data_IF_431488641762
#
_entry.id   IF_431488641762
#
_cell.length_a   1.000
_cell.length_b   1.000
_cell.length_c   1.000
_cell.angle_alpha   90.00
_cell.angle_beta   90.00
_cell.angle_gamma   90.00
#
_symmetry.space_group_name_H-M   'P 1'
#
loop_
_entity.id
_entity.type
_entity.pdbx_description
1 polymer ?
#
# COMPACT_ATOMS: atom_id res chain seq x y z
N UNK A 1 -47.52 -28.34 -5.70
CA UNK A 1 -46.94 -28.28 -5.56
C UNK A 1 -45.35 -28.16 -4.78
N UNK A 2 -45.80 -27.62 -3.89
CA UNK A 2 -44.90 -27.71 -2.42
C UNK A 2 -45.03 -28.95 -1.41
N UNK A 3 -46.30 -29.72 -1.80
CA UNK A 3 -46.28 -30.59 -1.41
C UNK A 3 -45.68 -32.35 -1.47
N UNK A 4 -45.84 -32.17 -2.89
CA UNK A 4 -44.79 -33.13 -4.11
C UNK A 4 -43.38 -32.82 -3.24
N UNK A 5 -42.91 -31.58 -3.17
CA UNK A 5 -41.56 -31.08 -2.64
C UNK A 5 -41.74 -31.94 -1.12
N UNK A 6 -41.98 -31.55 -0.39
CA UNK A 6 -41.77 -31.93 0.62
C UNK A 6 -42.35 -33.41 1.44
N UNK A 7 -42.78 -34.39 0.43
CA UNK A 7 -42.94 -35.62 0.76
C UNK A 7 -42.02 -36.44 -0.01
N UNK A 8 -41.45 -35.72 -1.17
CA UNK A 8 -39.88 -36.11 -1.66
C UNK A 8 -38.65 -35.67 -0.98
N UNK A 9 -38.83 -34.88 -0.14
CA UNK A 9 -37.53 -34.17 0.59
C UNK A 9 -37.35 -35.25 2.26
N UNK A 10 -38.51 -35.47 2.40
CA UNK A 10 -38.90 -36.33 3.94
C UNK A 10 -38.68 -37.77 3.26
N UNK A 11 -38.97 -38.51 1.69
CA UNK A 11 -39.04 -39.69 1.56
C UNK A 11 -36.79 -39.95 1.40
N UNK A 12 -36.31 -39.08 1.11
CA UNK A 12 -35.04 -39.25 0.41
C UNK A 12 -34.38 -37.93 0.99
N UNK A 13 -34.36 -38.09 2.74
CA UNK A 13 -33.78 -36.75 3.56
C UNK A 13 -32.50 -36.69 3.56
N UNK A 14 -31.48 -38.23 3.81
CA UNK A 14 -30.24 -39.17 3.83
C UNK A 14 -29.78 -38.37 2.65
N UNK A 15 -30.14 -38.48 1.58
CA UNK A 15 -29.57 -38.77 0.09
C UNK A 15 -29.34 -36.83 -0.01
N UNK A 16 -30.56 -36.01 0.22
CA UNK A 16 -30.22 -34.20 0.36
C UNK A 16 -29.37 -34.17 1.48
N UNK A 17 -29.08 -34.91 2.49
CA UNK A 17 -28.29 -34.08 3.23
C UNK A 17 -26.79 -34.13 2.86
N UNK A 18 -26.50 -35.52 2.59
CA UNK A 18 -25.28 -36.02 1.58
C UNK A 18 -24.75 -34.94 0.60
N UNK A 19 -25.84 -34.99 -0.12
CA UNK A 19 -25.81 -33.95 -1.14
C UNK A 19 -24.91 -32.43 -0.77
N UNK A 20 -25.94 -31.80 0.29
CA UNK A 20 -25.29 -30.85 0.67
C UNK A 20 -24.36 -30.24 1.25
N UNK A 21 -24.25 -31.47 2.26
CA UNK A 21 -22.45 -31.75 2.67
C UNK A 21 -21.62 -31.66 1.55
N UNK A 22 -22.01 -32.50 0.41
CA UNK A 22 -20.72 -32.66 -0.87
C UNK A 22 -20.67 -30.97 -1.60
N UNK A 23 -22.04 -30.66 -1.60
CA UNK A 23 -21.88 -29.42 -2.16
C UNK A 23 -21.09 -28.27 -1.21
N UNK A 24 -21.45 -28.20 0.31
CA UNK A 24 -20.73 -27.69 1.09
C UNK A 24 -19.22 -27.61 0.90
N UNK A 25 -18.67 -29.04 1.20
CA UNK A 25 -17.28 -29.56 1.04
C UNK A 25 -16.34 -29.41 -0.50
N UNK A 26 -17.25 -29.01 -1.55
CA UNK A 26 -16.77 -28.45 -2.37
C UNK A 26 -16.45 -27.25 -2.46
N UNK A 27 -17.31 -26.38 -2.61
CA UNK A 27 -17.76 -24.67 -2.06
C UNK A 27 -16.75 -24.21 -0.97
N UNK A 28 -16.67 -25.00 -0.31
CA UNK A 28 -15.61 -24.88 0.95
C UNK A 28 -14.30 -24.72 0.30
N UNK A 29 -13.80 -25.34 -0.93
CA UNK A 29 -12.69 -25.23 -1.54
C UNK A 29 -11.92 -23.31 -2.46
N UNK A 30 -13.51 -23.06 -2.04
CA UNK A 30 -13.51 -21.55 -2.97
C UNK A 30 -13.02 -20.69 -1.56
N UNK A 31 -13.29 -20.95 -0.32
CA UNK A 31 -12.69 -20.11 0.66
C UNK A 31 -11.42 -19.85 0.68
N UNK A 32 -10.43 -20.99 0.17
CA UNK A 32 -9.08 -20.84 -0.18
C UNK A 32 -8.54 -19.84 -1.22
N UNK A 33 -9.44 -19.35 -1.83
CA UNK A 33 -8.91 -18.81 -3.46
C UNK A 33 -9.56 -17.27 -3.28
N UNK A 34 -10.06 -16.72 -1.94
CA UNK A 34 -10.07 -15.51 -1.80
C UNK A 34 -9.07 -14.97 -2.03
N UNK A 35 -9.16 -14.49 -3.09
CA UNK A 35 -7.73 -12.85 -3.25
C UNK A 35 -8.52 -11.15 -2.86
N UNK A 36 -7.66 -10.65 -2.46
CA UNK A 36 -8.49 -9.25 -2.25
C UNK A 36 -7.46 -8.47 -2.80
N UNK A 37 -8.17 -7.90 -4.25
CA UNK A 37 -7.47 -7.02 -4.61
C UNK A 37 -7.72 -5.80 -4.58
N UNK A 38 -6.60 -4.81 -3.56
CA UNK A 38 -6.85 -3.66 -3.64
C UNK A 38 -6.23 -2.31 -4.52
N UNK A 39 -6.64 -2.97 -5.58
CA UNK A 39 -6.65 -1.70 -6.87
C UNK A 39 -8.16 -1.26 -7.17
N UNK A 40 -7.88 0.34 -6.94
CA UNK A 40 -9.57 1.14 -7.48
C UNK A 40 -9.67 0.79 -9.05
N UNK A 41 -8.47 0.93 -9.91
CA UNK A 41 -9.21 0.38 -11.05
C UNK A 41 -10.05 -0.70 -11.32
N UNK A 42 -10.28 -1.43 -10.16
CA UNK A 42 -11.14 -2.96 -10.73
C UNK A 42 -12.27 -2.37 -10.58
N UNK A 43 -12.74 -1.09 -9.91
CA UNK A 43 -14.23 -0.69 -9.87
C UNK A 43 -14.92 0.19 -11.14
N UNK A 44 -14.07 0.27 -11.83
CA UNK A 44 -14.26 0.39 -13.27
C UNK A 44 -14.72 -0.67 -14.91
N UNK A 45 -15.57 -0.21 -15.04
CA UNK A 45 -15.72 -1.55 -16.66
C UNK A 45 -14.80 -1.97 -17.11
N UNK A 46 -14.49 -3.46 -17.14
CA UNK A 46 -13.30 -4.30 -17.43
C UNK A 46 -12.88 -3.90 -19.33
N UNK A 47 -13.75 -3.09 -19.92
CA UNK A 47 -13.49 -2.56 -21.01
C UNK A 47 -13.03 -0.95 -21.31
N UNK A 48 -12.57 -0.54 -20.35
CA UNK A 48 -12.18 0.57 -20.18
C UNK A 48 -11.17 1.45 -20.58
N UNK A 49 -11.49 1.68 -22.40
CA UNK A 49 -10.00 1.62 -23.08
C UNK A 49 -9.06 2.68 -22.09
N UNK A 50 -9.41 3.63 -21.28
CA UNK A 50 -8.38 4.53 -20.75
C UNK A 50 -7.69 4.04 -19.59
N UNK A 51 -8.41 2.86 -18.89
CA UNK A 51 -7.63 1.89 -17.91
C UNK A 51 -6.54 1.16 -18.32
N UNK A 52 -7.29 0.45 -19.76
CA UNK A 52 -5.85 -0.40 -20.53
C UNK A 52 -4.88 0.96 -20.73
N UNK A 53 -5.33 1.83 -21.34
CA UNK A 53 -3.92 2.89 -21.84
C UNK A 53 -3.25 2.67 -20.46
N UNK A 54 -3.66 3.35 -19.05
CA UNK A 54 -3.25 3.67 -17.62
C UNK A 54 -1.87 2.26 -17.63
N UNK A 55 -3.21 0.95 -17.34
CA UNK A 55 -2.04 0.05 -17.35
C UNK A 55 -0.81 -0.21 -18.53
N UNK A 56 -1.09 -0.02 -19.21
CA UNK A 56 0.12 -0.45 -20.87
C UNK A 56 1.17 0.92 -20.36
N UNK A 57 0.81 2.12 -20.46
CA UNK A 57 1.77 3.56 -19.65
C UNK A 57 2.61 2.86 -18.76
N UNK A 58 2.32 2.54 -17.43
CA UNK A 58 2.32 2.06 -15.90
C UNK A 58 3.42 1.06 -16.48
N UNK A 59 3.20 -0.46 -17.07
CA UNK A 59 4.19 -1.57 -16.93
C UNK A 59 5.39 -0.78 -17.88
N UNK A 60 5.37 0.08 -18.95
CA UNK A 60 6.31 0.54 -20.04
C UNK A 60 7.05 1.41 -19.30
N UNK A 61 6.47 2.26 -18.49
CA UNK A 61 7.34 3.43 -17.29
C UNK A 61 7.57 3.20 -16.54
N UNK A 62 7.16 1.92 -15.80
CA UNK A 62 7.91 1.66 -14.26
C UNK A 62 7.09 1.77 -13.27
N UNK A 63 5.60 2.13 -13.39
CA UNK A 63 4.88 2.41 -12.24
C UNK A 63 4.11 4.36 -12.23
N UNK A 64 3.23 4.93 -12.61
CA UNK A 64 2.99 5.48 -12.43
C UNK A 64 2.25 5.67 -11.10
N UNK A 65 2.00 5.07 -10.17
CA UNK A 65 1.62 5.00 -9.08
C UNK A 65 2.69 5.52 -8.10
N UNK A 66 2.55 6.70 -7.79
CA UNK A 66 3.56 7.22 -6.91
C UNK A 66 2.93 7.52 -5.28
N UNK A 67 4.17 7.01 -4.60
CA UNK A 67 4.11 7.14 -2.83
C UNK A 67 5.20 8.15 -2.70
N UNK A 68 4.59 8.94 -2.16
CA UNK A 68 5.26 10.03 -1.59
C UNK A 68 5.79 10.35 0.08
N UNK A 69 7.03 10.20 0.52
CA UNK A 69 7.02 9.65 2.35
C UNK A 69 7.59 11.09 2.46
N UNK A 70 7.45 12.47 3.10
CA UNK A 70 8.09 13.44 3.73
C UNK A 70 8.87 13.55 5.10
N UNK A 71 9.77 14.03 5.24
CA UNK A 71 10.68 13.81 6.07
C UNK A 71 10.71 15.03 6.75
N UNK A 72 10.07 15.88 7.96
CA UNK A 72 9.84 16.74 8.36
C UNK A 72 10.83 17.19 9.39
N UNK A 73 12.34 17.82 9.66
CA UNK A 73 13.09 18.00 10.35
C UNK A 73 14.16 19.54 10.11
N UNK A 74 14.99 19.33 11.57
CA UNK A 74 15.09 20.95 11.57
C UNK A 74 15.90 21.66 10.42
N UNK A 75 17.23 20.90 10.10
CA UNK A 75 18.00 20.87 8.51
C UNK A 75 18.29 19.64 8.07
N UNK A 76 17.92 19.45 6.56
CA UNK A 76 17.61 18.68 6.40
C UNK A 76 19.63 18.48 5.61
N UNK A 77 20.61 19.72 5.41
CA UNK A 77 21.77 19.69 5.29
C UNK A 77 23.15 19.20 6.78
N UNK A 78 22.49 18.46 7.20
CA UNK A 78 23.28 18.39 7.89
C UNK A 78 23.88 16.40 8.08
N UNK A 79 25.31 16.19 7.83
CA UNK A 79 25.51 15.40 7.49
C UNK A 79 24.84 13.70 8.22
N UNK A 80 24.49 13.92 9.28
CA UNK A 80 23.53 12.96 9.91
C UNK A 80 22.17 12.33 9.18
N UNK A 81 21.61 13.90 8.95
CA UNK A 81 20.16 13.97 7.88
C UNK A 81 20.52 13.35 6.69
N UNK A 82 21.60 13.84 5.68
CA UNK A 82 21.62 13.28 4.47
C UNK A 82 22.11 11.56 4.20
N UNK A 83 22.67 11.45 5.63
CA UNK A 83 22.98 9.96 5.46
C UNK A 83 22.24 9.02 6.05
N UNK A 84 20.90 9.70 6.90
CA UNK A 84 19.76 8.85 6.62
C UNK A 84 19.08 8.56 5.69
N UNK A 85 18.41 10.08 5.02
CA UNK A 85 18.00 10.38 3.90
C UNK A 85 18.37 9.13 2.82
N UNK A 86 19.28 9.30 2.36
CA UNK A 86 20.36 8.40 1.90
C UNK A 86 20.21 7.17 1.85
N UNK A 87 20.69 6.65 3.00
CA UNK A 87 19.85 4.94 3.66
C UNK A 87 18.64 4.41 3.45
N UNK A 88 17.64 5.49 4.20
CA UNK A 88 16.22 5.23 3.34
C UNK A 88 16.01 4.89 2.31
N UNK A 89 16.53 5.84 1.24
CA UNK A 89 16.29 5.65 -0.18
C UNK A 89 16.60 4.70 -0.31
N UNK A 90 17.99 4.14 -0.27
CA UNK A 90 18.65 3.20 -0.50
C UNK A 90 17.99 1.61 -0.10
N UNK A 91 17.41 1.74 0.93
CA UNK A 91 16.76 0.49 1.75
C UNK A 91 15.38 0.51 1.01
N UNK A 92 14.68 1.48 0.60
CA UNK A 92 13.41 1.08 -0.17
C UNK A 92 13.44 0.83 -1.59
N UNK A 93 14.76 0.97 -2.10
CA UNK A 93 14.59 0.66 -3.46
C UNK A 93 14.90 -0.81 -3.73
N UNK A 94 15.34 -1.70 -2.51
CA UNK A 94 15.12 -3.53 -2.58
C UNK A 94 13.83 -3.77 -1.78
N UNK A 95 12.71 -2.85 -1.80
CA UNK A 95 11.82 -3.54 -1.31
C UNK A 95 11.23 -4.01 -2.58
N UNK A 96 10.30 -4.96 -2.95
CA UNK A 96 9.80 -5.56 -3.79
C UNK A 96 8.33 -5.16 -4.49
N UNK A 97 8.11 -4.40 -5.25
CA UNK A 97 7.16 -3.86 -6.02
C UNK A 97 7.31 -1.94 -6.06
N UNK A 98 8.95 -1.63 -5.89
CA UNK A 98 8.88 -0.42 -5.49
C UNK A 98 9.60 -0.49 -6.98
N UNK A 99 9.45 0.42 -8.26
CA UNK A 99 10.46 0.25 -9.78
C UNK A 99 11.63 1.33 -9.35
N UNK A 100 11.24 2.26 -8.72
CA UNK A 100 12.08 3.46 -8.88
C UNK A 100 12.34 4.56 -7.42
N UNK A 101 13.21 4.68 -7.04
CA UNK A 101 13.02 5.74 -5.50
C UNK A 101 13.82 7.05 -6.07
N UNK A 102 13.48 8.09 -5.28
CA UNK A 102 13.75 9.56 -6.52
C UNK A 102 13.99 10.22 -5.29
N UNK A 103 15.23 10.94 -4.81
CA UNK A 103 15.42 12.06 -3.43
C UNK A 103 16.53 12.54 -3.84
N UNK A 104 16.28 13.62 -2.85
CA UNK A 104 17.99 14.31 -2.84
C UNK A 104 18.94 14.15 -3.21
N UNK A 105 19.20 12.55 -2.79
CA UNK A 105 20.77 12.21 -2.35
C UNK A 105 20.54 11.34 -3.84
N UNK A 106 19.58 11.06 -4.41
CA UNK A 106 19.94 10.01 -5.48
C UNK A 106 19.72 10.76 -6.81
N UNK A 107 19.43 12.18 -6.75
CA UNK A 107 19.35 13.02 -7.62
C UNK A 107 20.75 13.29 -8.61
N UNK A 108 20.88 13.27 -9.96
CA UNK A 108 22.00 13.88 -10.75
C UNK A 108 21.81 15.17 -10.98
N UNK A 109 22.98 15.64 -10.82
CA UNK A 109 22.61 17.51 -11.44
C UNK A 109 23.90 17.02 -12.41
N UNK A 110 23.64 18.62 -13.57
CA UNK A 110 23.98 18.52 -14.57
C UNK A 110 24.85 19.85 -14.76
N UNK A 111 25.99 19.32 -14.63
CA UNK A 111 26.80 21.16 -14.85
C UNK A 111 28.18 21.04 -16.30
N UNK A 112 27.72 22.45 -17.01
CA UNK A 112 28.70 22.70 -17.84
C UNK A 112 30.04 22.85 -17.38
N UNK A 113 31.03 22.16 -18.39
CA UNK A 113 32.28 22.49 -17.96
C UNK A 113 33.36 22.52 -19.28
N UNK A 114 33.69 23.12 -19.38
CA UNK A 114 34.72 23.04 -20.13
C UNK A 114 35.72 22.68 -20.34
N UNK A 115 35.73 21.51 -21.36
CA UNK A 115 36.57 20.34 -21.94
C UNK A 115 37.44 20.63 -22.83
N UNK A 116 38.66 21.71 -22.58
CA UNK A 116 39.65 22.09 -23.87
C UNK A 116 38.75 23.51 -23.98
N UNK A 117 38.63 23.50 -25.54
CA UNK A 117 38.00 24.80 -26.00
C UNK A 117 36.25 24.59 -26.42
N UNK A 118 35.78 23.69 -26.32
CA UNK A 118 34.58 22.83 -25.69
C UNK A 118 33.63 22.78 -24.72
N UNK A 119 32.34 23.42 -25.04
CA UNK A 119 31.61 23.23 -23.65
C UNK A 119 30.72 21.68 -23.32
N UNK A 120 31.10 20.94 -22.28
CA UNK A 120 30.63 20.11 -22.45
C UNK A 120 29.74 20.00 -20.68
N UNK A 121 28.33 19.24 -20.96
CA UNK A 121 27.61 18.77 -19.57
C UNK A 121 28.55 17.40 -19.45
N UNK A 122 28.54 17.95 -18.00
CA UNK A 122 29.08 16.95 -17.33
C UNK A 122 27.81 16.52 -16.32
N UNK A 123 27.74 15.42 -15.81
CA UNK A 123 26.69 14.30 -15.46
C UNK A 123 27.31 14.11 -13.81
N UNK A 124 27.16 14.71 -12.93
CA UNK A 124 27.53 13.98 -11.81
C UNK A 124 26.23 14.08 -10.46
N UNK A 125 26.62 13.46 -9.66
CA UNK A 125 25.14 13.29 -8.08
C UNK A 125 25.69 14.96 -7.42
N UNK A 126 24.37 14.51 -7.31
CA UNK A 126 23.88 16.01 -6.46
C UNK A 126 24.41 16.41 -5.53
N UNK A 127 24.09 15.44 -4.47
CA UNK A 127 24.58 15.53 -3.13
C UNK A 127 26.38 14.98 -3.16
N UNK A 128 26.18 13.81 -4.01
CA UNK A 128 27.52 13.03 -4.09
C UNK A 128 27.99 12.28 -2.84
N UNK A 129 29.78 11.63 -3.00
CA UNK A 129 29.95 11.46 -1.31
C UNK A 129 29.81 11.97 -0.25
N UNK A 130 29.34 11.59 0.81
CA UNK A 130 28.92 11.86 2.22
C UNK A 130 30.28 11.47 2.86
N UNK A 131 31.45 11.70 3.22
CA UNK A 131 32.58 11.37 3.92
C UNK A 131 31.83 11.53 5.38
N UNK A 132 32.72 10.93 6.43
CA UNK A 132 32.58 10.95 8.17
C UNK A 132 32.87 12.59 8.54
N UNK A 133 33.92 12.64 7.81
CA UNK A 133 34.45 13.88 8.21
C UNK A 133 34.48 15.34 7.38
N UNK A 134 33.16 15.28 6.59
CA UNK A 134 32.75 16.51 6.52
C UNK A 134 32.60 17.71 6.91
N UNK A 135 33.26 19.00 6.93
CA UNK A 135 33.32 20.51 7.69
C UNK A 135 32.01 20.57 7.57
N UNK A 136 31.57 21.81 8.36
CA UNK A 136 30.64 22.72 8.70
C UNK A 136 30.66 23.05 7.01
N UNK A 137 32.07 23.99 6.49
CA UNK A 137 31.74 24.86 5.48
C UNK A 137 31.06 24.41 4.22
N UNK A 138 32.08 23.06 4.22
CA UNK A 138 31.78 21.83 3.31
C UNK A 138 29.93 21.66 2.97
N UNK A 139 29.90 21.20 4.56
CA UNK A 139 27.86 21.16 4.44
C UNK A 139 27.48 22.39 4.14
N UNK A 140 27.52 24.29 4.73
CA UNK A 140 26.81 25.01 3.86
C UNK A 140 27.12 25.21 2.49
N UNK A 141 28.30 25.12 1.49
CA UNK A 141 28.46 24.89 0.13
C UNK A 141 27.65 24.53 -0.10
N UNK A 142 27.75 22.92 0.01
CA UNK A 142 26.70 22.23 -0.44
C UNK A 142 24.82 22.40 -0.46
N UNK A 143 24.84 22.71 1.07
CA UNK A 143 23.44 23.54 1.17
C UNK A 143 23.16 24.69 -0.40
N UNK A 144 24.47 25.52 0.12
CA UNK A 144 23.95 26.60 -0.89
C UNK A 144 23.59 26.31 -2.17
N UNK A 145 24.49 25.20 -2.93
CA UNK A 145 24.65 24.69 -4.35
C UNK A 145 22.86 23.72 -4.68
N UNK A 146 22.54 23.06 -3.71
CA UNK A 146 21.55 22.27 -3.65
C UNK A 146 20.14 23.27 -4.09
N UNK A 147 20.46 24.59 -3.14
CA UNK A 147 19.21 25.34 -2.73
C UNK A 147 19.30 26.63 -3.59
N UNK A 148 19.95 26.86 -4.73
CA UNK A 148 19.95 27.60 -5.98
C UNK A 148 19.48 26.80 -6.98
N UNK A 149 19.28 25.67 -7.23
CA UNK A 149 18.45 25.16 -8.51
C UNK A 149 17.45 24.89 -7.76
N UNK A 150 16.51 25.78 -8.78
CA UNK A 150 15.53 26.03 -9.11
C UNK A 150 13.98 24.56 -8.84
N UNK A 151 14.44 23.82 -9.39
CA UNK A 151 14.31 22.49 -10.02
C UNK A 151 14.07 21.57 -8.99
N UNK A 152 15.23 21.65 -7.50
CA UNK A 152 15.19 20.79 -7.01
C UNK A 152 14.25 21.41 -5.29
N UNK A 153 14.37 23.00 -5.05
CA UNK A 153 13.55 23.14 -4.09
C UNK A 153 12.11 23.27 -4.60
N UNK A 154 11.01 22.93 -3.84
CA UNK A 154 9.75 22.94 -3.91
C UNK A 154 9.82 21.27 -4.40
N UNK A 155 10.21 20.64 -4.71
CA UNK A 155 10.52 19.44 -5.12
C UNK A 155 10.84 18.50 -4.87
N UNK A 156 11.47 18.17 -4.10
CA UNK A 156 12.79 17.43 -3.43
C UNK A 156 12.83 17.98 -1.77
N UNK A 157 13.27 19.02 -1.73
CA UNK A 157 13.52 19.94 -0.25
C UNK A 157 12.80 20.91 -0.50
N UNK A 158 12.40 21.45 0.44
CA UNK A 158 11.10 23.08 1.42
C UNK A 158 12.66 23.94 0.75
N UNK A 159 11.70 25.20 0.75
CA UNK A 159 12.34 26.27 0.78
C UNK A 159 13.18 26.57 1.63
N UNK A 160 13.16 26.19 3.14
CA UNK A 160 13.74 26.60 4.36
C UNK A 160 14.80 25.06 4.66
N UNK A 161 14.67 24.61 3.70
CA UNK A 161 15.59 23.34 3.96
C UNK A 161 15.47 22.48 5.44
N UNK A 162 13.70 22.72 6.18
CA UNK A 162 13.30 22.12 7.09
C UNK A 162 12.41 20.77 6.71
N UNK A 163 12.60 20.53 5.13
CA UNK A 163 11.49 18.88 4.59
C UNK A 163 12.24 18.14 3.42
N UNK A 164 12.26 17.26 3.38
CA UNK A 164 12.63 16.46 2.55
C UNK A 164 11.68 15.22 1.90
N UNK A 165 11.86 15.34 0.68
CA UNK A 165 11.03 14.19 0.39
C UNK A 165 11.18 13.14 -0.33
N UNK A 166 10.48 11.65 -0.21
CA UNK A 166 11.31 10.74 -1.00
C UNK A 166 10.20 10.25 -2.01
N UNK A 167 10.35 10.08 -3.23
CA UNK A 167 9.38 9.73 -4.17
C UNK A 167 9.53 8.02 -4.75
N UNK A 168 8.54 7.35 -4.36
CA UNK A 168 8.53 5.74 -4.68
C UNK A 168 7.71 5.54 -5.74
N UNK A 169 8.42 4.98 -7.07
CA UNK A 169 7.41 4.82 -7.95
C UNK A 169 7.21 3.35 -7.73
N UNK A 170 5.69 2.75 -7.66
CA UNK A 170 5.37 1.35 -7.46
C UNK A 170 5.37 0.57 -8.49
N UNK A 171 5.37 -0.84 -8.92
CA UNK A 171 4.64 -1.27 -9.78
C UNK A 171 3.88 -2.03 -9.46
N UNK A 172 2.78 -2.17 -10.79
CA UNK A 172 1.33 -3.30 -10.26
C UNK A 172 1.81 -4.36 -10.21
N UNK A 173 2.68 -5.28 -10.20
CA UNK A 173 3.30 -6.72 -9.73
C UNK A 173 2.86 -6.91 -8.33
N UNK A 174 2.16 -6.20 -7.25
CA UNK A 174 2.57 -6.62 -5.72
C UNK A 174 1.57 -5.46 -5.55
N UNK A 175 0.65 -6.78 -3.93
CA UNK A 175 -0.60 -5.78 -3.60
C UNK A 175 0.30 -3.90 -2.92
N UNK A 176 -1.01 -2.92 -2.96
CA UNK A 176 -0.17 -1.74 -3.10
C UNK A 176 -0.46 -1.70 -1.30
N UNK A 177 -0.96 -2.46 -0.62
CA UNK A 177 -0.88 -2.29 0.87
C UNK A 177 0.02 -2.75 1.58
N UNK A 178 0.34 -3.97 0.80
CA UNK A 178 1.90 -4.89 1.22
C UNK A 178 3.18 -3.94 1.05
N UNK A 179 2.76 -3.39 -0.05
CA UNK A 179 4.26 -2.26 -0.03
C UNK A 179 4.37 -1.23 1.09
N UNK A 180 3.00 -0.43 0.78
CA UNK A 180 3.15 0.58 1.81
C UNK A 180 3.09 0.61 3.41
N UNK A 181 2.68 -1.37 3.75
CA UNK A 181 2.91 -1.51 5.15
C UNK A 181 4.67 -1.53 5.02
N UNK A 182 5.18 -2.17 4.13
CA UNK A 182 6.42 -2.29 4.07
C UNK A 182 7.55 -0.89 3.97
N UNK A 183 7.07 -0.31 3.51
CA UNK A 183 7.77 1.23 3.21
C UNK A 183 7.86 1.62 4.40
N UNK A 184 6.56 1.67 5.12
CA UNK A 184 6.19 2.17 6.55
C UNK A 184 7.33 1.67 7.84
N UNK A 185 7.15 0.07 7.72
CA UNK A 185 8.02 -0.54 8.43
C UNK A 185 9.93 -0.41 8.46
N UNK A 186 9.76 -0.22 7.09
CA UNK A 186 11.63 0.02 7.29
C UNK A 186 11.69 1.30 7.64
N UNK A 187 11.03 2.94 6.82
CA UNK A 187 10.98 3.79 7.22
C UNK A 187 10.93 4.25 8.72
N UNK A 188 10.41 3.57 9.91
CA UNK A 188 10.68 3.49 10.95
C UNK A 188 11.60 2.34 11.75
N UNK A 189 11.56 1.52 11.30
CA UNK A 189 12.44 1.05 11.84
C UNK A 189 14.05 1.78 11.52
N UNK A 190 14.10 2.08 10.46
CA UNK A 190 15.33 2.56 9.94
C UNK A 190 15.55 3.92 10.62
N UNK A 191 14.49 4.93 10.89
CA UNK A 191 14.37 6.07 11.63
C UNK A 191 14.89 5.74 13.56
N UNK A 192 14.41 4.64 13.78
CA UNK A 192 14.55 3.79 15.16
C UNK A 192 13.26 5.15 16.46
N UNK A 193 14.61 6.06 17.10
CA UNK A 193 13.95 6.04 18.04
C UNK A 193 14.62 8.22 17.70
N UNK A 194 14.96 8.51 16.62
CA UNK A 194 14.87 10.13 15.80
C UNK A 194 13.30 10.57 15.91
N UNK A 195 13.22 11.20 17.15
CA UNK A 195 12.13 12.08 17.55
C UNK A 195 11.89 13.14 17.29
N UNK A 196 13.18 13.61 16.55
CA UNK A 196 13.40 15.10 16.21
C UNK A 196 12.68 15.12 14.15
N UNK A 197 12.68 13.76 13.99
CA UNK A 197 12.00 13.77 12.78
C UNK A 197 9.86 13.26 12.74
N UNK A 198 9.50 14.04 11.57
CA UNK A 198 8.62 13.73 11.99
C UNK A 198 8.04 13.03 10.31
N UNK A 199 7.06 11.58 9.63
CA UNK A 199 6.79 10.88 8.45
C UNK A 199 5.83 11.48 8.24
N UNK A 200 5.56 11.31 7.21
CA UNK A 200 3.94 11.99 6.45
C UNK A 200 4.29 11.21 5.27
N UNK A 201 2.94 10.28 4.88
CA UNK A 201 3.04 9.53 4.01
C UNK A 201 1.86 10.14 2.77
N UNK A 202 2.00 10.29 1.08
CA UNK A 202 1.09 10.62 0.62
C UNK A 202 1.52 10.16 -0.45
N UNK A 203 0.55 10.19 -1.58
CA UNK A 203 0.45 9.58 -3.01
C UNK A 203 -1.32 8.60 -3.25
N UNK A 204 -1.09 8.13 -4.39
CA UNK A 204 -2.27 7.24 -4.55
C UNK A 204 -1.96 6.20 -3.90
N UNK A 205 -1.07 5.73 -3.69
CA UNK A 205 -1.03 4.27 -3.08
C UNK A 205 -1.12 4.51 -1.64
N UNK A 206 -1.15 4.68 -0.51
CA UNK A 206 -1.02 5.39 0.34
C UNK A 206 -2.66 5.70 0.79
N UNK A 207 -3.37 6.40 -0.18
CA UNK A 207 -4.40 6.50 0.15
C UNK A 207 -5.23 5.29 -0.19
N UNK A 208 -4.80 4.68 -1.29
CA UNK A 208 -5.98 3.63 -1.72
C UNK A 208 -5.65 2.72 -0.40
N UNK A 209 -4.61 2.55 0.30
CA UNK A 209 -4.00 1.56 1.33
C UNK A 209 -4.72 2.23 2.67
N UNK A 210 -5.09 3.38 2.93
CA UNK A 210 -5.31 3.77 3.81
C UNK A 210 -6.96 3.52 3.77
N UNK A 211 -7.46 3.78 2.77
CA UNK A 211 -9.22 3.56 2.80
C UNK A 211 -9.73 1.72 2.57
N UNK A 212 -8.60 1.10 2.36
CA UNK A 212 -8.78 -0.44 2.44
C UNK A 212 -8.38 -0.89 4.28
N UNK A 213 -7.47 -0.40 4.60
CA UNK A 213 -7.29 -0.82 5.97
C UNK A 213 -8.13 -0.19 6.50
N UNK A 214 -8.95 1.16 6.39
CA UNK A 214 -10.40 1.38 7.19
C UNK A 214 -11.47 0.70 6.92
N UNK A 215 -11.99 0.13 5.37
CA UNK A 215 -12.82 -1.07 5.30
C UNK A 215 -12.70 -2.00 5.87
N UNK A 216 -10.96 -2.61 6.15
CA UNK A 216 -11.11 -4.00 7.08
C UNK A 216 -11.36 -3.86 8.58
N UNK A 217 -10.58 -2.67 9.08
CA UNK A 217 -10.87 -2.63 10.47
C UNK A 217 -12.46 -2.66 11.07
N UNK A 218 -12.99 -1.77 10.01
CA UNK A 218 -14.93 -1.50 10.14
C UNK A 218 -15.27 -3.12 9.97
N UNK A 219 -15.01 -3.72 9.35
CA UNK A 219 -15.41 -4.92 8.92
C UNK A 219 -15.06 -6.01 10.23
N UNK A 220 -13.94 -6.06 10.46
CA UNK A 220 -13.38 -6.55 11.87
C UNK A 220 -13.94 -6.23 13.19
N UNK A 221 -14.31 -5.28 13.40
CA UNK A 221 -15.14 -4.30 14.32
C UNK A 221 -16.58 -4.22 14.17
N UNK A 222 -17.03 -4.64 13.22
CA UNK A 222 -19.12 -4.42 13.12
C UNK A 222 -19.23 -5.84 12.87
N UNK A 223 -18.50 -6.51 12.19
CA UNK A 223 -19.11 -8.13 11.94
C UNK A 223 -20.05 -8.40 13.73
N UNK A 224 -18.87 -8.60 14.34
CA UNK A 224 -19.17 -9.16 15.44
C UNK A 224 -20.45 -8.59 16.34
N UNK A 225 -20.34 -7.43 16.25
CA UNK A 225 -21.53 -6.66 16.95
C UNK A 225 -23.09 -7.16 15.67
N UNK A 226 -22.83 -7.13 14.68
CA UNK A 226 -23.68 -7.32 13.91
C UNK A 226 -24.11 -8.95 13.92
N UNK A 227 -23.26 -10.07 14.17
CA UNK A 227 -23.38 -11.33 14.41
C UNK A 227 -23.77 -11.54 15.70
N UNK A 228 -23.74 -10.83 17.05
CA UNK A 228 -24.77 -10.54 18.31
C UNK A 228 -25.89 -10.36 18.17
N UNK A 229 -26.42 -9.19 17.51
CA UNK A 229 -27.55 -8.66 17.01
C UNK A 229 -28.70 -9.65 16.25
N UNK A 230 -27.81 -10.48 15.23
CA UNK A 230 -28.58 -11.30 14.73
C UNK A 230 -29.06 -12.28 15.35
N UNK A 231 -27.98 -13.66 16.44
CA UNK A 231 -28.19 -14.21 17.19
C UNK A 231 -29.24 -13.51 18.11
N UNK A 232 -29.31 -12.63 18.90
CA UNK A 232 -30.13 -11.78 19.55
C UNK A 232 -31.90 -12.14 19.49
N UNK A 233 -31.87 -11.88 18.15
CA UNK A 233 -33.00 -11.73 17.25
C UNK A 233 -33.53 -12.67 16.97
N UNK A 234 -32.57 -14.09 16.75
CA UNK A 234 -32.85 -15.66 16.64
C UNK A 234 -33.21 -16.09 17.42
N UNK A 235 -32.75 -15.93 18.72
CA UNK A 235 -33.28 -16.47 20.22
C UNK A 235 -34.26 -15.79 20.56
N UNK A 236 -34.97 -14.43 20.34
CA UNK A 236 -35.90 -14.19 20.80
C UNK A 236 -37.28 -14.47 19.80
N UNK A 237 -36.78 -14.25 19.04
CA UNK A 237 -37.80 -15.02 18.26
C UNK A 237 -38.21 -16.37 17.46
N UNK A 238 -37.16 -17.03 18.41
CA UNK A 238 -37.76 -18.88 18.45
C UNK A 238 -38.05 -19.07 20.20
N UNK A 239 -37.45 -18.54 21.06
CA UNK A 239 -37.97 -18.74 22.26
C UNK A 239 -37.12 -20.21 22.81
N UNK A 240 -36.55 -20.76 21.91
CA UNK A 240 -35.62 -22.25 21.51
C UNK A 240 -34.44 -22.76 21.31
N UNK A 241 -33.45 -22.77 22.30
CA UNK A 241 -32.15 -22.93 21.78
C UNK A 241 -32.29 -23.96 20.30
N UNK A 242 -33.04 -24.93 20.24
CA UNK A 242 -32.79 -26.41 19.69
C UNK A 242 -33.06 -25.64 18.28
N UNK A 243 -33.99 -24.81 17.78
CA UNK A 243 -34.52 -24.15 16.74
C UNK A 243 -33.90 -22.68 16.57
N UNK A 244 -32.67 -22.43 17.13
CA UNK A 244 -31.42 -21.06 16.90
C UNK A 244 -30.79 -22.01 16.61
N UNK A 245 -30.14 -22.74 17.06
CA UNK A 245 -29.21 -23.73 16.33
C UNK A 245 -29.49 -24.22 14.98
N UNK A 246 -30.61 -25.00 14.64
CA UNK A 246 -31.31 -25.18 13.56
C UNK A 246 -31.19 -23.61 12.23
N UNK A 247 -31.45 -22.63 12.64
CA UNK A 247 -31.43 -21.62 12.08
C UNK A 247 -30.10 -20.96 11.89
N UNK A 248 -29.33 -21.30 12.77
CA UNK A 248 -27.82 -20.97 12.51
C UNK A 248 -27.16 -21.79 11.59
N UNK A 249 -27.14 -23.34 11.67
CA UNK A 249 -26.88 -24.20 10.61
C UNK A 249 -26.80 -23.53 9.21
N UNK A 250 -28.55 -23.12 9.32
CA UNK A 250 -28.58 -23.12 7.72
C UNK A 250 -28.18 -21.61 7.23
N UNK A 251 -27.82 -20.71 8.15
CA UNK A 251 -27.38 -19.68 8.17
C UNK A 251 -25.59 -19.67 7.06
N UNK A 252 -24.89 -20.25 8.34
CA UNK A 252 -23.66 -21.13 7.98
C UNK A 252 -23.56 -21.49 6.54
N UNK A 253 -24.30 -23.15 6.22
CA UNK A 253 -24.22 -23.52 5.35
C UNK A 253 -24.68 -22.69 4.16
N UNK A 254 -25.66 -21.84 3.95
CA UNK A 254 -25.91 -20.53 2.73
C UNK A 254 -24.52 -19.78 2.84
N UNK A 255 -24.41 -19.63 3.41
CA UNK A 255 -22.49 -18.98 3.63
C UNK A 255 -21.33 -19.75 2.80
N UNK A 256 -20.85 -20.39 3.51
CA UNK A 256 -20.43 -21.42 2.79
C UNK A 256 -20.67 -21.74 1.14
N UNK A 257 -21.68 -21.91 0.73
CA UNK A 257 -22.27 -21.90 -0.68
C UNK A 257 -21.88 -21.17 -1.16
N UNK A 258 -22.35 -19.44 -0.95
CA UNK A 258 -22.35 -18.20 -1.57
C UNK A 258 -20.96 -17.93 -1.56
N UNK A 259 -19.94 -18.11 -0.59
CA UNK A 259 -18.50 -17.93 -1.45
C UNK A 259 -17.51 -19.10 -1.37
#
# INVERSE_FOLDING_TARGET
MMEKLYIFVRKRSLWIILATIGICSYSSTALFRINFDDDVTIYFPEKNAEVELFKRVSDKFGGLDVALIGLEMKDVFTLRNLKLLRKISQQLATIEGIGSVTSLTEMRDYEERKIGEETGSVVQDLIGNLPDDMTQAELQSLKQRVMSKEHVVGSVVSRNADAALIICRLERKRSYWQTTQDIKRLVSSTLGNAKDIKVYYGGAPFVNSFIMTGARTDIKHLSPWIAIAVLIIIFTSFKSIRAAILALLGIALGLVITL
#
